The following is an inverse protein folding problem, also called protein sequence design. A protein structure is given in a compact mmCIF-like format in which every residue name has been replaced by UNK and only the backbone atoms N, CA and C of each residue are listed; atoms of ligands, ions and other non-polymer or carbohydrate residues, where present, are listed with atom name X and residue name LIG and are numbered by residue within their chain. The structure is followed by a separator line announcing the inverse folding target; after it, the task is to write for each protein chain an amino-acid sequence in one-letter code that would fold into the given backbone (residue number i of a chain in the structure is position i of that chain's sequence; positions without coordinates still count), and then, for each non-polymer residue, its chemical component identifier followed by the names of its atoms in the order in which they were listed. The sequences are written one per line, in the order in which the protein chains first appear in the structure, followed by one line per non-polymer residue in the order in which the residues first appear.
data_IF_744636680327
#
_entry.id   IF_744636680327
#
_cell.length_a   1.000
_cell.length_b   1.000
_cell.length_c   1.000
_cell.angle_alpha   90.00
_cell.angle_beta   90.00
_cell.angle_gamma   90.00
#
_symmetry.space_group_name_H-M   'P 1'
#
loop_
_entity.id
_entity.type
_entity.pdbx_description
1 polymer ?
#
# COMPACT_ATOMS: atom_id res chain seq x y z
N UNK A 1 63.58 31.48 31.00
CA UNK A 1 62.94 32.03 29.64
C UNK A 1 61.57 31.74 29.53
N UNK A 2 61.21 32.26 28.69
CA UNK A 2 59.71 31.92 28.29
C UNK A 2 59.90 31.29 27.17
N UNK A 3 58.77 30.32 26.89
CA UNK A 3 57.44 30.61 26.00
C UNK A 3 56.46 29.76 26.05
N UNK A 4 55.49 30.48 26.25
CA UNK A 4 54.35 29.30 25.96
C UNK A 4 54.34 29.61 24.38
N UNK A 5 53.09 29.01 22.84
CA UNK A 5 52.64 29.07 22.18
C UNK A 5 51.24 27.96 21.93
N UNK A 6 50.05 28.36 22.64
CA UNK A 6 49.01 27.37 22.27
C UNK A 6 48.18 28.32 20.92
N UNK A 7 48.11 27.29 20.01
CA UNK A 7 47.56 28.28 18.83
C UNK A 7 46.29 26.97 18.58
N UNK A 8 45.45 27.09 18.36
CA UNK A 8 43.99 26.76 18.40
C UNK A 8 43.85 27.03 17.06
N UNK A 9 42.73 26.13 16.51
CA UNK A 9 41.92 26.69 14.94
C UNK A 9 43.18 25.74 13.80
N UNK A 10 42.15 24.77 13.21
CA UNK A 10 41.59 25.25 12.30
C UNK A 10 40.94 24.13 11.61
N UNK A 11 39.26 23.92 11.10
CA UNK A 11 38.35 23.12 10.17
C UNK A 11 38.89 22.32 9.47
N UNK A 12 39.14 20.68 9.80
CA UNK A 12 38.91 19.82 8.94
C UNK A 12 37.60 19.86 8.49
N UNK A 13 36.68 20.54 7.78
CA UNK A 13 35.66 19.61 6.54
C UNK A 13 35.86 18.71 5.79
N UNK A 14 35.58 17.64 5.88
CA UNK A 14 35.14 16.93 4.69
C UNK A 14 34.37 15.48 5.09
N UNK A 15 33.09 15.92 5.16
CA UNK A 15 32.05 15.44 4.11
C UNK A 15 32.12 13.65 3.92
N UNK A 16 30.39 13.75 4.82
CA UNK A 16 29.53 12.48 4.62
C UNK A 16 29.84 12.26 3.28
N UNK A 17 29.86 10.58 2.78
CA UNK A 17 28.90 10.40 1.94
C UNK A 17 29.55 8.74 2.34
N UNK A 18 28.60 7.72 2.03
CA UNK A 18 28.61 6.37 1.65
C UNK A 18 29.07 5.08 2.95
N UNK A 19 28.23 5.26 3.66
CA UNK A 19 27.59 3.80 4.13
C UNK A 19 26.91 3.42 2.50
N UNK A 20 27.66 2.97 1.11
CA UNK A 20 26.81 2.39 0.55
C UNK A 20 26.32 1.21 1.55
N UNK A 21 25.08 1.13 1.94
CA UNK A 21 24.47 0.04 2.27
C UNK A 21 24.13 -0.83 1.28
N UNK A 22 25.24 -1.86 0.83
CA UNK A 22 25.42 -2.93 0.12
C UNK A 22 24.37 -3.73 0.23
N UNK A 23 22.85 -3.70 0.80
CA UNK A 23 22.11 -4.09 0.20
C UNK A 23 21.67 -4.23 -1.41
N UNK A 24 21.48 -5.32 -1.63
CA UNK A 24 21.17 -5.23 -2.97
C UNK A 24 19.58 -4.69 -3.58
N UNK A 25 19.81 -3.97 -4.36
CA UNK A 25 18.50 -3.00 -4.38
C UNK A 25 17.16 -4.36 -4.38
N UNK A 26 16.43 -3.95 -3.65
CA UNK A 26 15.76 -5.16 -3.77
C UNK A 26 14.52 -4.68 -4.85
N UNK A 27 14.12 -5.89 -5.64
CA UNK A 27 13.89 -6.10 -6.89
C UNK A 27 12.48 -6.73 -6.90
N UNK A 28 11.35 -6.50 -8.00
CA UNK A 28 10.17 -6.44 -8.05
C UNK A 28 9.56 -6.62 -6.19
N UNK A 29 8.31 -7.26 -5.84
CA UNK A 29 7.66 -7.04 -4.97
C UNK A 29 8.13 -7.18 -3.67
N UNK A 30 9.63 -7.59 -3.48
CA UNK A 30 9.80 -7.05 -2.08
C UNK A 30 10.15 -5.54 -1.76
N UNK A 31 10.82 -4.76 -3.31
CA UNK A 31 10.83 -3.32 -3.08
C UNK A 31 9.43 -2.49 -2.85
N UNK A 32 8.69 -3.07 -3.17
CA UNK A 32 7.41 -2.49 -3.03
C UNK A 32 6.81 -2.74 -1.37
N UNK A 33 7.26 -3.76 -1.13
CA UNK A 33 6.91 -4.11 0.33
C UNK A 33 7.93 -3.35 1.42
N UNK A 34 9.25 -3.29 1.15
CA UNK A 34 10.11 -2.43 1.50
C UNK A 34 9.24 -1.27 1.65
N UNK A 35 8.87 -0.71 0.41
CA UNK A 35 8.65 1.19 -0.11
C UNK A 35 7.19 1.12 1.35
N UNK A 36 6.53 -0.06 1.61
CA UNK A 36 5.19 0.39 2.28
C UNK A 36 5.67 0.15 3.89
N UNK A 37 7.01 0.37 4.47
CA UNK A 37 7.17 -0.08 5.35
C UNK A 37 6.80 0.90 6.31
N UNK A 38 6.35 1.36 7.29
CA UNK A 38 5.65 2.01 8.12
C UNK A 38 5.24 3.60 7.42
N UNK A 39 4.80 3.50 6.27
CA UNK A 39 3.56 4.58 5.68
C UNK A 39 2.56 5.04 6.18
N UNK A 40 2.61 5.89 6.23
CA UNK A 40 0.96 6.71 6.83
C UNK A 40 0.42 6.84 5.10
N UNK A 41 -0.84 6.35 5.33
CA UNK A 41 -2.26 7.38 3.99
C UNK A 41 -1.64 7.93 3.53
N UNK A 42 -1.51 8.92 3.93
CA UNK A 42 -1.17 10.53 3.11
C UNK A 42 -0.25 11.01 2.35
N UNK A 43 0.80 9.64 2.52
CA UNK A 43 2.29 9.40 2.18
C UNK A 43 2.38 8.36 0.69
N UNK A 44 0.98 7.97 0.32
CA UNK A 44 0.79 6.75 -0.25
C UNK A 44 1.00 7.10 -2.05
N UNK A 45 0.08 8.35 -2.21
CA UNK A 45 0.60 8.61 -3.23
C UNK A 45 1.75 9.32 -4.19
N UNK A 46 2.77 9.51 -3.34
CA UNK A 46 3.81 9.32 -3.53
C UNK A 46 4.89 8.70 -3.91
N UNK A 47 4.18 7.25 -3.63
CA UNK A 47 5.06 6.11 -3.68
C UNK A 47 5.60 5.68 -5.01
N UNK A 48 4.26 6.56 -6.24
CA UNK A 48 4.60 5.73 -7.47
C UNK A 48 5.47 6.66 -7.79
N UNK A 49 6.26 7.93 -7.47
CA UNK A 49 7.37 8.41 -7.63
C UNK A 49 8.60 7.88 -7.83
N UNK A 50 8.92 7.21 -6.21
CA UNK A 50 9.89 6.17 -5.96
C UNK A 50 9.54 5.00 -6.75
N UNK A 51 8.44 4.28 -7.13
CA UNK A 51 8.49 3.64 -8.17
C UNK A 51 9.23 3.91 -9.32
N UNK A 52 8.61 4.49 -9.64
CA UNK A 52 9.29 5.10 -11.31
C UNK A 52 10.63 5.38 -11.09
N UNK A 53 11.29 5.20 -10.10
CA UNK A 53 12.75 5.50 -9.84
C UNK A 53 13.70 4.07 -9.84
N UNK A 54 13.18 3.54 -8.95
CA UNK A 54 13.11 2.10 -8.92
C UNK A 54 13.30 0.86 -9.95
N UNK A 55 12.07 1.10 -10.81
CA UNK A 55 11.95 0.07 -12.11
C UNK A 55 12.49 0.83 -13.06
N UNK A 56 12.87 2.17 -13.50
CA UNK A 56 13.10 3.15 -14.17
C UNK A 56 12.00 3.40 -15.62
N UNK A 57 10.76 3.54 -14.97
CA UNK A 57 9.66 3.47 -15.64
C UNK A 57 9.16 4.67 -15.72
N UNK A 58 7.89 5.13 -16.79
CA UNK A 58 7.05 6.26 -16.63
C UNK A 58 6.72 6.20 -15.37
N UNK A 59 5.99 7.63 -15.33
CA UNK A 59 4.90 7.74 -13.81
C UNK A 59 3.34 7.27 -14.16
N UNK A 60 3.17 7.01 -15.03
CA UNK A 60 1.86 6.31 -15.53
C UNK A 60 2.07 4.88 -15.03
N UNK A 61 3.33 4.46 -15.76
CA UNK A 61 3.42 2.63 -15.57
C UNK A 61 3.39 2.60 -13.98
N UNK A 62 4.41 3.77 -13.42
CA UNK A 62 4.58 3.01 -11.96
C UNK A 62 3.46 3.18 -11.34
N UNK A 63 2.28 3.94 -11.74
CA UNK A 63 0.82 4.61 -10.90
C UNK A 63 0.35 3.25 -11.28
N UNK A 64 0.36 2.37 -12.14
CA UNK A 64 -0.22 0.93 -12.62
C UNK A 64 0.61 -0.10 -11.61
N UNK A 65 2.02 -0.43 -11.44
CA UNK A 65 2.48 -1.34 -10.36
C UNK A 65 2.35 -1.48 -9.55
N UNK A 66 1.88 0.34 -8.76
CA UNK A 66 1.27 0.73 -7.54
C UNK A 66 -0.03 0.15 -7.33
N UNK A 67 -0.85 0.80 -8.15
CA UNK A 67 -2.45 -0.07 -8.20
C UNK A 67 -2.56 -1.89 -8.22
N UNK A 68 -1.28 -2.27 -8.98
CA UNK A 68 -1.43 -3.27 -9.05
C UNK A 68 -1.35 -4.10 -7.41
N UNK A 69 -0.06 -3.89 -6.76
CA UNK A 69 0.63 -4.17 -5.66
C UNK A 69 -0.55 -4.48 -4.95
N UNK A 70 -1.47 -3.01 -4.41
CA UNK A 70 -2.57 -3.08 -3.94
C UNK A 70 -3.67 -3.87 -3.59
N UNK A 71 -3.84 -3.84 -5.50
CA UNK A 71 -4.81 -4.94 -6.00
C UNK A 71 -4.39 -6.72 -5.50
N UNK A 72 -2.96 -7.01 -5.28
CA UNK A 72 -2.94 -8.11 -4.73
C UNK A 72 -2.73 -8.22 -3.70
N UNK A 73 -2.40 -7.62 -2.41
CA UNK A 73 -2.70 -7.55 -1.21
C UNK A 73 -4.04 -7.22 -0.95
N UNK A 74 -5.15 -6.66 -1.43
CA UNK A 74 -6.44 -7.09 -0.99
C UNK A 74 -6.97 -8.23 -1.13
N UNK A 75 -6.68 -8.81 -2.52
CA UNK A 75 -7.09 -10.26 -2.76
C UNK A 75 -6.31 -11.51 -1.90
N UNK A 76 -5.33 -10.83 -1.54
CA UNK A 76 -4.74 -11.81 -0.20
C UNK A 76 -5.69 -11.66 1.40
N UNK A 77 -6.06 -10.27 1.60
CA UNK A 77 -6.82 -9.61 2.45
C UNK A 77 -8.28 -10.25 2.91
N UNK A 78 -8.77 -10.56 1.55
CA UNK A 78 -10.14 -11.44 1.14
C UNK A 78 -9.90 -12.74 1.65
N UNK A 79 -8.89 -13.53 0.79
CA UNK A 79 -8.48 -15.29 0.91
C UNK A 79 -8.50 -15.46 2.31
N UNK A 80 -7.89 -14.53 3.29
CA UNK A 80 -7.39 -14.96 4.30
C UNK A 80 -8.26 -14.37 5.61
N UNK A 81 -9.85 -13.42 4.98
CA UNK A 81 -11.12 -13.22 5.61
C UNK A 81 -12.20 -14.27 5.62
N UNK A 82 -12.19 -14.85 7.12
CA UNK A 82 -13.67 -15.96 6.73
C UNK A 82 -14.84 -15.19 6.74
N UNK A 83 -14.83 -13.69 6.51
CA UNK A 83 -16.17 -13.74 6.12
C UNK A 83 -16.29 -13.32 4.67
N UNK A 84 -15.23 -12.95 4.18
CA UNK A 84 -15.07 -12.34 2.81
C UNK A 84 -14.78 -13.51 1.75
N UNK A 85 -13.82 -14.73 2.06
CA UNK A 85 -13.10 -15.61 1.35
C UNK A 85 -14.61 -16.59 1.38
N UNK A 86 -15.20 -16.97 1.47
CA UNK A 86 -17.01 -17.47 1.15
C UNK A 86 -17.26 -16.64 0.39
N UNK A 87 -17.03 -15.48 -0.09
CA UNK A 87 -17.91 -14.60 -1.36
C UNK A 87 -16.99 -14.32 -1.99
N UNK A 88 -15.89 -14.30 -2.35
CA UNK A 88 -15.13 -14.36 -3.56
C UNK A 88 -15.21 -14.17 -4.46
N UNK A 89 -15.76 -14.94 -5.18
CA UNK A 89 -16.51 -15.38 -6.33
C UNK A 89 -17.38 -14.10 -6.65
N UNK A 90 -17.91 -13.65 -5.42
CA UNK A 90 -19.19 -12.44 -6.23
C UNK A 90 -18.44 -11.30 -5.69
N UNK A 91 -17.60 -11.30 -5.33
CA UNK A 91 -16.11 -9.93 -5.16
C UNK A 91 -15.80 -9.64 -6.46
N UNK A 92 -15.46 -10.56 -6.73
CA UNK A 92 -14.50 -10.50 -8.15
C UNK A 92 -15.19 -10.39 -9.39
N UNK A 93 -16.53 -10.74 -9.43
CA UNK A 93 -17.31 -10.33 -10.32
C UNK A 93 -18.33 -9.62 -10.70
N UNK A 94 -18.56 -8.75 -9.32
CA UNK A 94 -19.67 -7.65 -8.95
C UNK A 94 -18.79 -6.16 -8.38
N UNK A 95 -17.89 -6.38 -7.53
CA UNK A 95 -16.99 -5.28 -7.11
C UNK A 95 -15.53 -5.24 -7.72
N UNK A 96 -15.72 -3.68 -8.36
CA UNK A 96 -14.37 -3.33 -8.96
C UNK A 96 -13.34 -2.78 -7.84
N UNK A 97 -12.35 -4.20 -7.43
CA UNK A 97 -11.10 -3.98 -6.72
C UNK A 97 -10.23 -3.28 -7.57
N UNK A 98 -9.94 -3.18 -9.19
CA UNK A 98 -9.32 -2.06 -9.60
C UNK A 98 -9.44 -0.99 -8.57
N UNK A 99 -11.04 -0.11 -8.80
CA UNK A 99 -10.90 1.14 -8.80
C UNK A 99 -10.71 1.36 -6.93
N UNK A 100 -11.00 0.08 -5.95
CA UNK A 100 -10.83 0.24 -4.54
C UNK A 100 -9.16 0.37 -4.21
N UNK A 101 -8.27 -0.17 -5.33
CA UNK A 101 -6.87 -0.95 -4.98
C UNK A 101 -6.10 0.74 -5.31
N UNK A 102 -6.84 1.21 -6.32
CA UNK A 102 -6.56 2.89 -7.01
C UNK A 102 -6.40 3.59 -5.65
N UNK A 103 -8.03 3.91 -5.50
CA UNK A 103 -7.74 4.85 -4.22
C UNK A 103 -7.14 4.55 -3.01
N UNK A 104 -6.68 3.45 -2.66
CA UNK A 104 -5.48 3.10 -1.52
C UNK A 104 -4.02 3.82 -2.23
N UNK A 105 -3.85 3.33 -3.78
CA UNK A 105 -2.77 3.84 -4.12
C UNK A 105 -2.67 5.24 -4.18
N UNK A 106 -3.63 5.98 -4.00
CA UNK A 106 -3.62 7.29 -4.06
C UNK A 106 -3.43 8.00 -2.65
N UNK A 107 -3.66 7.25 -1.26
CA UNK A 107 -4.17 7.38 -0.29
C UNK A 107 -4.95 8.32 -0.26
N UNK A 108 -6.34 7.54 -0.92
CA UNK A 108 -7.51 8.06 -0.24
C UNK A 108 -8.00 7.37 0.75
N UNK A 109 -8.00 5.89 0.73
CA UNK A 109 -8.25 5.40 1.65
C UNK A 109 -6.92 3.98 2.35
N UNK A 110 -7.15 3.21 3.30
CA UNK A 110 -5.91 2.12 3.15
C UNK A 110 -6.62 1.24 2.92
N UNK A 111 -6.02 0.26 3.14
CA UNK A 111 -6.21 -1.16 2.67
C UNK A 111 -6.96 -2.01 3.94
N UNK A 112 -7.01 -1.06 5.24
CA UNK A 112 -8.31 -2.04 6.33
C UNK A 112 -9.23 -1.32 5.95
N UNK A 113 -9.96 0.12 5.60
CA UNK A 113 -10.90 0.31 5.34
C UNK A 113 -11.62 0.01 4.22
N UNK A 114 -10.32 -0.28 3.07
CA UNK A 114 -11.29 -1.16 1.77
C UNK A 114 -11.77 -2.78 2.19
N UNK A 115 -11.22 -3.29 3.13
CA UNK A 115 -11.74 -4.71 3.87
C UNK A 115 -12.69 -4.24 4.85
N UNK A 116 -13.14 -3.19 5.21
CA UNK A 116 -14.10 -2.93 6.32
C UNK A 116 -15.19 -2.78 5.14
N UNK A 117 -15.15 -1.80 3.93
CA UNK A 117 -16.32 -1.79 3.24
C UNK A 117 -16.67 -2.96 2.76
N UNK A 118 -15.56 -3.59 2.13
CA UNK A 118 -16.07 -5.60 1.50
C UNK A 118 -17.14 -5.72 2.02
N UNK A 119 -16.70 -6.34 3.83
CA UNK A 119 -17.32 -6.75 4.94
C UNK A 119 -18.67 -6.27 5.26
N UNK A 120 -19.02 -4.78 4.96
CA UNK A 120 -20.08 -4.07 5.26
C UNK A 120 -21.07 -4.53 3.69
N UNK A 121 -20.56 -4.23 2.81
CA UNK A 121 -21.40 -4.90 1.69
C UNK A 121 -22.19 -6.31 1.62
N UNK A 122 -20.61 -7.40 2.02
CA UNK A 122 -21.28 -8.30 2.38
C UNK A 122 -22.02 -8.68 3.18
N UNK A 123 -22.37 -8.21 4.02
CA UNK A 123 -23.22 -8.18 5.17
C UNK A 123 -24.92 -7.67 4.71
N UNK A 124 -24.98 -6.87 4.18
CA UNK A 124 -25.86 -6.01 3.28
C UNK A 124 -26.43 -7.02 2.57
N UNK A 125 -25.65 -7.60 1.90
CA UNK A 125 -25.90 -8.66 0.51
C UNK A 125 -26.52 -10.09 1.35
N UNK A 126 -25.76 -10.69 2.30
CA UNK A 126 -26.90 -11.51 3.23
C UNK A 126 -28.09 -11.33 3.48
N UNK A 127 -27.99 -9.85 3.90
CA UNK A 127 -29.57 -10.08 4.59
C UNK A 127 -30.50 -9.60 3.78
N UNK A 128 -29.90 -8.77 3.04
CA UNK A 128 -31.10 -9.25 1.35
C UNK A 128 -31.45 -10.59 1.13
N UNK A 129 -31.11 -11.41 0.37
CA UNK A 129 -31.05 -12.47 0.56
C UNK A 129 -31.74 -13.00 1.30
N UNK A 130 -31.89 -12.78 2.51
CA UNK A 130 -32.53 -13.38 3.78
C UNK A 130 -33.99 -12.66 3.39
N UNK A 131 -33.96 -11.51 3.70
CA UNK A 131 -35.44 -10.55 3.74
C UNK A 131 -36.23 -11.36 2.07
N UNK A 132 -35.40 -11.58 0.96
CA UNK A 132 -36.14 -12.69 -0.42
C UNK A 132 -36.94 -13.57 -0.09
N UNK A 133 -36.19 -14.31 0.62
CA UNK A 133 -36.96 -15.52 0.76
C UNK A 133 -37.87 -15.53 2.18
N UNK A 134 -38.17 -14.56 2.46
CA UNK A 134 -39.53 -14.36 3.69
C UNK A 134 -40.19 -13.47 3.09
N UNK A 135 -40.80 -13.64 1.42
CA UNK A 135 -42.39 -12.91 0.90
C UNK A 135 -42.84 -13.84 1.28
N UNK A 136 -43.70 -13.38 2.38
CA UNK A 136 -44.96 -13.94 3.19
C UNK A 136 -46.24 -13.95 1.95
N UNK A 137 -46.74 -15.12 1.78
CA UNK A 137 -47.89 -15.40 0.55
C UNK A 137 -49.36 -15.27 1.28
N UNK A 138 -49.20 -14.07 2.10
CA UNK A 138 -50.17 -14.06 2.87
C UNK A 138 -50.00 -12.45 2.85
N UNK A 139 -51.11 -11.96 1.27
CA UNK A 139 -51.42 -10.76 1.51
C UNK A 139 -53.21 -10.91 0.50
#
# INVERSE_FOLDING_TARGET
MNSYENNDNIFGKDNDKNDIDNKLPFKGKSALDALHEDIVKEKEKNLSLKISDIYGVDYEEANEIHINYHNLRLKKMIQKSEILSGMSAFIDSNLDLKTLSTQVAFGEITENTCIDILISVMKNQKETRVKDRYINFYS
#
